data_IF_151761213217
#
_entry.id   IF_151761213217
#
_cell.length_a   1.000
_cell.length_b   1.000
_cell.length_c   1.000
_cell.angle_alpha   90.00
_cell.angle_beta   90.00
_cell.angle_gamma   90.00
#
_symmetry.space_group_name_H-M   'P 1'
#
loop_
_entity.id
_entity.type
_entity.pdbx_description
1 polymer ?
#
# COMPACT_ATOMS: atom_id res chain seq x y z
N UNK A 1 9.19 -1.71 -1.14
CA UNK A 1 9.29 -1.31 -0.15
C UNK A 1 8.04 -1.79 0.81
N UNK A 2 6.43 -2.03 0.25
CA UNK A 2 5.74 -2.37 1.01
C UNK A 2 5.85 -3.51 1.21
N UNK A 3 6.20 -4.58 0.35
CA UNK A 3 6.81 -5.94 1.15
C UNK A 3 7.40 -6.41 1.37
N UNK A 4 8.49 -5.25 2.12
CA UNK A 4 9.47 -5.26 3.11
C UNK A 4 9.09 -5.11 4.34
N UNK A 5 7.76 -4.18 4.78
CA UNK A 5 7.21 -4.04 5.38
C UNK A 5 5.84 -5.56 6.36
N UNK A 6 5.77 -6.15 5.43
CA UNK A 6 4.72 -7.22 5.61
C UNK A 6 3.49 -7.28 5.24
N UNK A 7 3.02 -5.99 4.19
CA UNK A 7 2.50 -6.18 3.28
C UNK A 7 1.92 -6.88 2.14
N UNK A 8 1.01 -7.42 2.63
CA UNK A 8 0.35 -8.63 1.04
C UNK A 8 -0.26 -7.38 -0.11
N UNK A 9 -0.43 -8.33 -0.91
CA UNK A 9 -1.34 -7.24 -2.10
C UNK A 9 -1.96 -8.71 -2.93
N UNK A 10 -3.02 -7.84 -3.39
CA UNK A 10 -4.18 -8.47 -4.09
C UNK A 10 -4.81 -8.11 -5.56
N UNK A 11 -4.80 -8.80 -6.62
CA UNK A 11 -5.23 -7.99 -7.66
C UNK A 11 -6.40 -7.92 -7.62
N UNK A 12 -6.93 -6.21 -8.38
CA UNK A 12 -7.92 -6.05 -8.29
C UNK A 12 -8.43 -5.59 -9.83
N UNK A 13 -9.78 -5.00 -9.83
CA UNK A 13 -10.37 -5.44 -11.42
C UNK A 13 -9.39 -4.07 -12.06
N UNK A 14 -9.04 -4.77 -13.39
CA UNK A 14 -8.31 -3.76 -14.11
C UNK A 14 -6.62 -3.61 -13.93
N UNK A 15 -6.14 -2.87 -13.89
CA UNK A 15 -4.58 -2.65 -13.46
C UNK A 15 -4.20 -2.21 -11.89
N UNK A 16 -5.21 -2.18 -11.33
CA UNK A 16 -5.36 -1.99 -9.92
C UNK A 16 -4.72 -3.06 -8.84
N UNK A 17 -3.82 -3.07 -7.73
CA UNK A 17 -3.38 -3.40 -6.80
C UNK A 17 -4.05 -3.23 -5.36
N UNK A 18 -4.41 -3.67 -4.49
CA UNK A 18 -4.68 -3.22 -3.37
C UNK A 18 -4.15 -4.03 -2.54
N UNK A 19 -3.46 -3.10 -1.57
CA UNK A 19 -1.88 -3.62 -0.68
C UNK A 19 -2.71 -3.56 0.33
N UNK A 20 -2.69 -4.85 1.79
CA UNK A 20 -3.23 -5.08 3.23
C UNK A 20 -2.23 -5.15 3.35
N UNK A 21 -2.04 -4.93 4.96
CA UNK A 21 -1.05 -5.59 5.87
C UNK A 21 -2.62 -5.65 7.13
N UNK A 22 -1.29 -7.40 7.83
CA UNK A 22 -2.46 -7.96 8.82
C UNK A 22 -2.61 -7.10 9.73
N UNK A 23 -1.51 -6.15 10.48
CA UNK A 23 -1.64 -5.39 11.45
C UNK A 23 -2.74 -3.93 11.05
N UNK A 24 -2.93 -3.71 10.24
CA UNK A 24 -3.82 -2.58 9.34
C UNK A 24 -5.11 -2.95 8.52
N UNK A 25 -6.17 -4.17 8.84
CA UNK A 25 -7.03 -5.01 7.94
C UNK A 25 -8.11 -4.01 7.41
N UNK A 26 -8.19 -2.82 8.30
CA UNK A 26 -9.12 -1.54 7.73
C UNK A 26 -8.69 -0.62 7.43
N UNK A 27 -7.14 -0.57 6.88
CA UNK A 27 -6.34 0.66 6.42
C UNK A 27 -5.95 -0.35 5.08
N UNK A 28 -6.76 -0.67 3.98
CA UNK A 28 -6.06 -0.90 2.52
C UNK A 28 -5.30 -0.11 2.33
N UNK A 29 -4.52 0.05 0.89
CA UNK A 29 -3.82 1.50 0.11
C UNK A 29 -4.03 0.48 -1.29
N UNK A 30 -4.51 1.43 -2.12
CA UNK A 30 -5.10 0.85 -3.32
C UNK A 30 -4.24 1.38 -4.68
N UNK A 31 -3.45 0.98 -5.07
CA UNK A 31 -2.39 1.28 -5.92
C UNK A 31 -2.81 0.62 -7.52
N UNK A 32 -3.34 2.42 -7.95
CA UNK A 32 -3.51 2.32 -9.47
C UNK A 32 -2.79 2.42 -10.41
N UNK A 33 -2.29 1.28 -10.74
CA UNK A 33 -1.67 1.61 -12.27
C UNK A 33 -0.37 0.40 -12.04
N UNK A 34 -0.10 -0.16 -13.11
CA UNK A 34 0.76 -1.08 -13.72
C UNK A 34 2.64 -0.39 -12.97
N UNK A 35 2.86 -1.57 -12.71
CA UNK A 35 4.09 -1.31 -12.50
C UNK A 35 4.95 -0.85 -13.30
N UNK A 36 5.55 0.66 -13.47
CA UNK A 36 6.51 2.13 -13.86
C UNK A 36 5.41 2.78 -14.36
N UNK A 37 4.28 3.19 -13.82
CA UNK A 37 3.75 4.07 -14.28
C UNK A 37 4.04 5.48 -12.74
N UNK A 38 4.74 6.58 -13.38
CA UNK A 38 4.99 7.61 -12.21
C UNK A 38 3.92 7.30 -11.36
N UNK A 39 4.33 6.93 -10.18
CA UNK A 39 3.67 6.79 -8.91
C UNK A 39 3.47 7.93 -8.56
N UNK A 40 1.95 7.93 -8.43
CA UNK A 40 1.57 9.94 -8.64
C UNK A 40 1.75 9.92 -6.96
N UNK A 41 2.76 11.14 -6.87
CA UNK A 41 2.76 11.79 -5.66
C UNK A 41 2.35 11.84 -4.22
N UNK A 42 0.82 11.59 -4.45
CA UNK A 42 -0.11 11.17 -3.24
C UNK A 42 0.28 9.78 -3.05
N UNK A 43 0.47 8.61 -3.37
CA UNK A 43 0.86 7.09 -3.48
C UNK A 43 1.91 7.22 -2.06
N UNK A 44 2.95 7.80 -2.63
CA UNK A 44 3.98 8.18 -1.73
C UNK A 44 3.92 8.12 0.28
N UNK A 45 2.54 9.47 -0.33
CA UNK A 45 2.77 10.04 1.10
C UNK A 45 1.19 8.80 1.74
N UNK A 46 0.56 8.58 1.27
CA UNK A 46 -0.40 7.25 1.65
C UNK A 46 0.24 6.42 2.18
N UNK A 47 1.26 5.65 1.52
CA UNK A 47 2.51 5.13 2.19
C UNK A 47 2.83 5.01 3.40
N UNK A 48 3.68 6.02 3.31
CA UNK A 48 4.57 7.14 4.23
C UNK A 48 3.31 7.01 5.45
N UNK A 49 2.24 7.16 5.26
CA UNK A 49 1.49 7.46 6.05
C UNK A 49 1.13 5.88 7.01
N UNK A 50 1.29 5.28 6.12
CA UNK A 50 0.85 3.69 6.40
C UNK A 50 1.64 3.01 6.96
N UNK A 51 2.92 3.27 6.72
CA UNK A 51 4.02 2.90 7.52
C UNK A 51 4.22 3.61 8.97
N UNK A 52 4.23 4.84 8.89
CA UNK A 52 3.97 5.48 10.11
C UNK A 52 3.19 4.91 11.43
N UNK A 53 2.00 4.71 11.08
CA UNK A 53 0.96 3.68 11.91
C UNK A 53 1.27 2.60 12.36
N UNK A 54 1.70 2.10 11.40
CA UNK A 54 1.67 0.20 11.56
C UNK A 54 3.55 0.99 12.61
N UNK A 55 4.20 1.36 12.33
CA UNK A 55 5.27 1.23 13.24
C UNK A 55 4.81 2.08 14.62
N UNK A 56 3.69 2.90 14.52
CA UNK A 56 2.96 3.60 16.19
C UNK A 56 2.07 2.07 16.36
N UNK A 57 1.96 1.30 15.96
CA UNK A 57 1.20 -0.18 16.41
C UNK A 57 2.28 -1.32 16.68
N UNK A 58 3.68 -1.13 16.35
CA UNK A 58 4.50 -2.22 16.82
C UNK A 58 5.11 -1.95 18.23
#
# INVERSE_FOLDING_TARGET
MLLKAGFTYRPAKGSHTVWIHQLLPDLPITISGKDGDDAKIYLEKEIKQRLKKLEELQ
#
